data_IF_449110503201
#
_entry.id   IF_449110503201
#
_cell.length_a   1.000
_cell.length_b   1.000
_cell.length_c   1.000
_cell.angle_alpha   90.00
_cell.angle_beta   90.00
_cell.angle_gamma   90.00
#
_symmetry.space_group_name_H-M   'P 1'
#
loop_
_entity.id
_entity.type
_entity.pdbx_description
1 polymer ?
2 non-polymer ?
3 non-polymer ?
4 water ?
#
# COMPACT_ATOMS: atom_id res chain seq x y z
N UNK A 21 -9.15 -3.51 -6.06
CA UNK A 21 -8.61 -2.82 -7.28
C UNK A 21 -9.69 -2.86 -8.36
N UNK A 22 -10.08 -1.68 -8.85
CA UNK A 22 -11.12 -1.52 -9.89
C UNK A 22 -10.48 -1.24 -11.26
N UNK A 23 -10.90 -2.00 -12.28
CA UNK A 23 -10.38 -1.81 -13.63
C UNK A 23 -9.00 -2.38 -13.92
N UNK A 24 -8.49 -3.27 -13.07
CA UNK A 24 -7.18 -3.84 -13.28
C UNK A 24 -7.19 -5.22 -13.90
N UNK A 25 -6.18 -6.02 -13.57
CA UNK A 25 -6.05 -7.39 -14.09
C UNK A 25 -5.36 -8.26 -13.02
N UNK A 26 -5.53 -9.58 -13.09
CA UNK A 26 -4.89 -10.48 -12.13
C UNK A 26 -3.38 -10.44 -12.33
N UNK A 27 -2.62 -10.19 -11.26
CA UNK A 27 -1.16 -10.15 -11.35
C UNK A 27 -0.60 -11.52 -11.69
N UNK A 28 0.56 -11.59 -12.35
CA UNK A 28 1.22 -12.88 -12.60
C UNK A 28 1.60 -13.33 -11.18
N UNK A 29 1.33 -14.60 -10.83
CA UNK A 29 1.66 -15.09 -9.47
C UNK A 29 3.08 -14.76 -9.01
N UNK A 30 3.18 -14.19 -7.81
CA UNK A 30 4.45 -13.82 -7.18
C UNK A 30 5.30 -12.76 -7.91
N UNK A 31 4.65 -11.95 -8.76
CA UNK A 31 5.35 -10.88 -9.46
C UNK A 31 5.54 -9.64 -8.58
N UNK A 32 4.86 -9.61 -7.43
CA UNK A 32 4.96 -8.49 -6.46
C UNK A 32 5.30 -9.19 -5.12
N UNK A 33 6.49 -9.78 -5.00
CA UNK A 33 6.93 -10.50 -3.79
C UNK A 33 7.02 -9.78 -2.44
N UNK A 34 6.88 -8.45 -2.47
CA UNK A 34 6.91 -7.62 -1.27
C UNK A 34 5.50 -7.44 -0.66
N UNK A 35 4.46 -7.77 -1.42
CA UNK A 35 3.06 -7.61 -0.95
C UNK A 35 2.68 -8.51 0.23
N UNK A 36 2.07 -7.94 1.27
CA UNK A 36 1.59 -8.72 2.41
C UNK A 36 0.11 -8.42 2.73
N UNK A 37 -0.53 -9.36 3.46
CA UNK A 37 -1.92 -9.24 3.91
C UNK A 37 -1.89 -9.15 5.45
N UNK A 38 -2.60 -8.17 6.02
CA UNK A 38 -2.71 -8.00 7.49
C UNK A 38 -4.01 -8.72 7.90
N UNK A 39 -3.91 -9.61 8.89
CA UNK A 39 -5.05 -10.45 9.31
C UNK A 39 -5.37 -10.43 10.82
N UNK A 40 -6.65 -10.31 11.16
CA UNK A 40 -7.13 -10.32 12.56
C UNK A 40 -8.41 -11.17 12.62
N UNK A 41 -8.34 -12.35 12.00
CA UNK A 41 -9.50 -13.24 11.94
C UNK A 41 -10.05 -13.22 10.53
N UNK A 42 -9.54 -12.27 9.72
CA UNK A 42 -9.90 -12.06 8.31
C UNK A 42 -8.96 -10.98 7.75
N UNK A 43 -8.86 -10.89 6.43
CA UNK A 43 -8.01 -9.87 5.77
C UNK A 43 -8.68 -8.49 5.96
N UNK A 44 -7.92 -7.47 6.36
CA UNK A 44 -8.48 -6.13 6.53
C UNK A 44 -7.65 -4.98 5.91
N UNK A 45 -6.38 -5.22 5.60
CA UNK A 45 -5.48 -4.21 5.00
C UNK A 45 -4.27 -4.87 4.35
N UNK A 46 -3.57 -4.12 3.48
CA UNK A 46 -2.36 -4.61 2.83
C UNK A 46 -1.12 -3.96 3.47
N UNK A 47 0.07 -4.29 2.95
CA UNK A 47 1.34 -3.75 3.45
C UNK A 47 2.50 -4.15 2.52
N UNK A 48 3.71 -3.65 2.79
CA UNK A 48 4.91 -3.96 2.00
C UNK A 48 6.13 -4.33 2.87
N UNK A 49 6.82 -5.42 2.53
CA UNK A 49 8.03 -5.86 3.25
C UNK A 49 9.21 -5.04 2.72
N UNK A 50 9.92 -4.34 3.61
CA UNK A 50 11.06 -3.52 3.18
C UNK A 50 12.44 -4.09 3.55
N UNK A 51 12.43 -5.11 4.40
CA UNK A 51 13.62 -5.86 4.82
C UNK A 51 13.16 -7.08 5.62
N UNK A 52 14.06 -7.98 5.99
CA UNK A 52 13.67 -9.19 6.73
C UNK A 52 12.88 -9.02 8.05
N UNK A 53 12.95 -7.86 8.68
CA UNK A 53 12.26 -7.63 9.95
C UNK A 53 11.15 -6.56 10.00
N UNK A 54 10.99 -5.78 8.92
CA UNK A 54 10.01 -4.67 8.94
C UNK A 54 9.05 -4.56 7.75
N UNK A 55 7.80 -4.16 8.06
CA UNK A 55 6.73 -3.96 7.10
C UNK A 55 6.16 -2.52 7.19
N UNK A 56 5.89 -1.87 6.05
CA UNK A 56 5.31 -0.51 5.98
C UNK A 56 3.82 -0.60 5.57
N UNK A 57 2.95 0.12 6.28
CA UNK A 57 1.50 0.13 5.97
C UNK A 57 0.92 1.53 6.31
N UNK A 58 -0.40 1.65 6.39
CA UNK A 58 -1.07 2.93 6.69
C UNK A 58 -1.46 3.04 8.17
N UNK A 59 -1.31 4.24 8.74
CA UNK A 59 -1.68 4.48 10.15
C UNK A 59 -3.18 4.21 10.43
N UNK A 60 -4.04 4.40 9.42
CA UNK A 60 -5.46 4.16 9.60
C UNK A 60 -5.82 2.66 9.71
N UNK A 61 -4.85 1.79 9.48
CA UNK A 61 -5.04 0.34 9.58
C UNK A 61 -4.58 -0.18 10.96
N UNK A 62 -4.23 0.72 11.87
CA UNK A 62 -3.74 0.33 13.19
C UNK A 62 -4.57 -0.63 14.06
N UNK A 63 -3.86 -1.58 14.67
CA UNK A 63 -4.38 -2.55 15.64
C UNK A 63 -3.16 -2.86 16.50
N UNK A 64 -3.35 -3.05 17.80
CA UNK A 64 -2.25 -3.33 18.73
C UNK A 64 -1.41 -4.57 18.41
N UNK A 65 -2.03 -5.57 17.79
CA UNK A 65 -1.34 -6.80 17.39
C UNK A 65 -2.02 -7.35 16.13
N UNK A 66 -1.23 -7.85 15.18
CA UNK A 66 -1.75 -8.41 13.93
C UNK A 66 -0.88 -9.56 13.43
N UNK A 67 -1.44 -10.37 12.54
CA UNK A 67 -0.71 -11.47 11.91
C UNK A 67 -0.39 -11.04 10.47
N UNK A 68 0.89 -11.11 10.10
CA UNK A 68 1.35 -10.73 8.76
C UNK A 68 1.46 -12.00 7.90
N UNK A 69 0.80 -12.00 6.75
CA UNK A 69 0.82 -13.16 5.85
C UNK A 69 1.56 -12.84 4.55
N UNK A 70 2.70 -13.50 4.36
CA UNK A 70 3.57 -13.31 3.19
C UNK A 70 3.52 -14.50 2.22
N UNK A 71 3.98 -14.29 0.99
CA UNK A 71 4.00 -15.35 -0.02
C UNK A 71 2.65 -15.81 -0.53
N UNK A 72 1.68 -14.89 -0.57
CA UNK A 72 0.31 -15.18 -1.02
C UNK A 72 -0.05 -14.77 -2.46
N UNK A 73 -0.92 -15.57 -3.08
CA UNK A 73 -1.51 -15.20 -4.39
C UNK A 73 -3.05 -15.27 -4.16
N UNK A 74 -3.55 -16.46 -3.82
CA UNK A 74 -4.98 -16.64 -3.53
C UNK A 74 -5.07 -16.77 -2.00
N UNK A 75 -5.67 -15.77 -1.34
CA UNK A 75 -5.76 -15.79 0.13
C UNK A 75 -6.71 -16.82 0.76
N UNK A 76 -7.56 -17.46 -0.05
CA UNK A 76 -8.50 -18.45 0.47
C UNK A 76 -8.02 -19.90 0.27
N UNK A 77 -6.87 -20.09 -0.35
CA UNK A 77 -6.33 -21.43 -0.64
C UNK A 77 -4.88 -21.60 -0.20
N UNK A 78 -4.57 -22.72 0.45
CA UNK A 78 -3.20 -23.01 0.88
C UNK A 78 -2.39 -23.47 -0.35
N UNK A 79 -1.37 -22.69 -0.70
CA UNK A 79 -0.54 -22.93 -1.88
C UNK A 79 0.83 -23.56 -1.62
N UNK A 80 1.31 -23.44 -0.38
CA UNK A 80 2.61 -24.01 -0.04
C UNK A 80 3.76 -23.01 -0.06
N UNK A 81 3.46 -21.76 -0.43
CA UNK A 81 4.46 -20.69 -0.49
C UNK A 81 4.36 -19.67 0.65
N UNK A 82 3.34 -19.82 1.48
CA UNK A 82 3.05 -18.89 2.57
C UNK A 82 3.91 -18.94 3.84
N UNK A 83 3.99 -17.79 4.51
CA UNK A 83 4.67 -17.62 5.82
C UNK A 83 3.73 -16.72 6.62
N UNK A 84 3.29 -17.19 7.79
CA UNK A 84 2.40 -16.43 8.69
C UNK A 84 3.23 -16.06 9.92
N UNK A 85 3.41 -14.76 10.19
CA UNK A 85 4.24 -14.30 11.32
C UNK A 85 3.56 -13.18 12.13
N UNK A 86 3.51 -13.34 13.45
CA UNK A 86 2.90 -12.34 14.34
C UNK A 86 3.80 -11.11 14.53
N UNK A 87 3.18 -9.99 14.88
CA UNK A 87 3.91 -8.75 15.13
C UNK A 87 4.39 -8.69 16.58
N UNK A 88 5.50 -7.99 16.81
CA UNK A 88 5.99 -7.79 18.16
C UNK A 88 5.88 -6.30 18.52
N UNK A 89 5.73 -5.45 17.50
CA UNK A 89 5.59 -4.00 17.70
C UNK A 89 4.85 -3.36 16.52
N UNK A 90 3.89 -2.48 16.81
CA UNK A 90 3.12 -1.75 15.78
C UNK A 90 3.28 -0.25 16.11
N UNK A 91 3.95 0.49 15.23
CA UNK A 91 4.24 1.92 15.43
C UNK A 91 3.63 2.91 14.41
N UNK A 92 2.61 3.62 14.85
CA UNK A 92 1.91 4.62 14.04
C UNK A 92 2.72 5.95 14.04
N UNK A 93 2.69 6.72 12.95
CA UNK A 93 3.41 8.00 12.91
C UNK A 93 2.91 8.90 14.04
N UNK A 94 3.83 9.51 14.81
CA UNK A 94 3.43 10.39 15.92
C UNK A 94 2.53 11.59 15.62
N UNK A 95 2.50 12.06 14.37
CA UNK A 95 1.68 13.21 14.02
C UNK A 95 0.43 12.87 13.18
N UNK A 96 -0.03 11.62 13.21
CA UNK A 96 -1.21 11.22 12.45
C UNK A 96 -2.44 12.01 12.92
N UNK A 97 -3.25 12.47 11.97
CA UNK A 97 -4.46 13.24 12.27
C UNK A 97 -5.65 12.85 11.40
N UNK A 98 -6.82 12.63 12.00
CA UNK A 98 -8.03 12.24 11.25
C UNK A 98 -8.80 13.39 10.58
N UNK A 99 -8.44 14.63 10.88
CA UNK A 99 -9.13 15.77 10.28
C UNK A 99 -9.06 15.66 8.76
N UNK A 100 -7.84 15.48 8.24
CA UNK A 100 -7.61 15.34 6.80
C UNK A 100 -6.82 14.09 6.44
N UNK A 101 -6.69 13.18 7.41
CA UNK A 101 -5.95 11.91 7.24
C UNK A 101 -4.46 12.19 6.86
N UNK A 102 -3.84 13.11 7.58
CA UNK A 102 -2.46 13.53 7.37
C UNK A 102 -1.47 12.57 8.05
N UNK A 103 -0.29 12.38 7.42
CA UNK A 103 0.76 11.49 7.94
C UNK A 103 0.27 10.05 8.14
N UNK A 104 -0.35 9.50 7.09
CA UNK A 104 -0.95 8.15 7.12
C UNK A 104 0.06 7.03 6.82
N UNK A 105 0.97 6.79 7.76
CA UNK A 105 2.01 5.76 7.59
C UNK A 105 2.29 5.08 8.96
N UNK A 106 2.71 3.81 8.91
CA UNK A 106 2.93 3.00 10.12
C UNK A 106 3.99 1.91 9.89
N UNK A 107 4.76 1.55 10.91
CA UNK A 107 5.78 0.49 10.83
C UNK A 107 5.40 -0.71 11.71
N UNK A 108 5.61 -1.92 11.20
CA UNK A 108 5.31 -3.16 11.92
C UNK A 108 6.58 -4.01 12.01
N UNK A 109 6.99 -4.37 13.23
CA UNK A 109 8.18 -5.19 13.48
C UNK A 109 7.74 -6.66 13.60
N UNK A 110 8.39 -7.55 12.84
CA UNK A 110 8.05 -8.99 12.87
C UNK A 110 8.67 -9.68 14.09
N UNK A 111 7.95 -10.63 14.69
CA UNK A 111 8.45 -11.34 15.88
C UNK A 111 9.64 -12.26 15.56
N UNK A 112 9.76 -12.67 14.30
CA UNK A 112 10.88 -13.48 13.82
C UNK A 112 11.08 -13.05 12.37
N UNK A 113 12.35 -13.01 11.91
CA UNK A 113 12.63 -12.59 10.53
C UNK A 113 12.04 -13.48 9.45
N UNK A 114 11.67 -12.86 8.33
CA UNK A 114 11.09 -13.59 7.21
C UNK A 114 12.21 -14.27 6.44
N UNK A 115 11.88 -15.39 5.78
CA UNK A 115 12.84 -16.14 4.96
C UNK A 115 12.70 -15.68 3.51
N UNK A 116 13.77 -15.13 2.95
CA UNK A 116 13.74 -14.64 1.59
C UNK A 116 13.98 -15.79 0.61
N UNK A 117 13.12 -15.87 -0.42
CA UNK A 117 13.20 -16.95 -1.43
C UNK A 117 12.54 -16.57 -2.77
N UNK A 118 12.09 -17.55 -3.55
CA UNK A 118 11.44 -17.27 -4.84
C UNK A 118 10.14 -16.48 -4.66
N UNK A 119 9.45 -16.70 -3.53
CA UNK A 119 8.16 -16.09 -3.26
C UNK A 119 8.12 -14.83 -2.39
N UNK A 120 9.16 -14.64 -1.58
CA UNK A 120 9.22 -13.51 -0.64
C UNK A 120 10.51 -12.70 -0.82
N UNK A 121 10.37 -11.44 -1.22
CA UNK A 121 11.50 -10.54 -1.44
C UNK A 121 11.09 -9.09 -1.10
N UNK A 122 11.98 -8.31 -0.45
CA UNK A 122 11.65 -6.92 -0.08
C UNK A 122 11.71 -5.89 -1.21
N UNK A 123 11.08 -4.75 -1.03
CA UNK A 123 11.10 -3.67 -2.01
C UNK A 123 11.97 -2.51 -1.47
N UNK A 124 12.71 -1.85 -2.36
CA UNK A 124 13.59 -0.74 -1.99
C UNK A 124 12.88 0.55 -1.58
N UNK A 125 13.44 1.27 -0.60
CA UNK A 125 12.88 2.56 -0.20
C UNK A 125 13.39 3.58 -1.26
N UNK A 126 12.69 4.74 -1.42
CA UNK A 126 13.05 5.78 -2.39
C UNK A 126 14.45 6.42 -2.39
N UNK A 127 15.03 6.59 -3.58
CA UNK A 127 16.32 7.29 -3.72
C UNK A 127 16.01 8.71 -4.21
N UNK A 128 14.72 9.00 -4.42
CA UNK A 128 14.27 10.32 -4.85
C UNK A 128 12.74 10.36 -4.83
N UNK A 129 12.16 11.54 -5.05
CA UNK A 129 10.71 11.69 -5.10
C UNK A 129 10.34 11.67 -6.59
N UNK A 130 9.45 10.76 -6.98
CA UNK A 130 9.03 10.63 -8.38
C UNK A 130 8.19 11.84 -8.86
N UNK A 131 8.52 12.38 -10.06
CA UNK A 131 7.80 13.54 -10.61
C UNK A 131 6.46 13.19 -11.29
N UNK A 132 5.64 14.22 -11.49
CA UNK A 132 4.34 14.07 -12.15
C UNK A 132 4.53 13.41 -13.52
N UNK A 133 3.62 12.50 -13.89
CA UNK A 133 3.72 11.82 -15.16
C UNK A 133 4.35 10.43 -15.12
N UNK A 134 5.05 10.11 -14.04
CA UNK A 134 5.67 8.78 -13.89
C UNK A 134 4.60 7.67 -13.79
N UNK A 135 4.80 6.56 -14.50
CA UNK A 135 3.84 5.43 -14.45
C UNK A 135 4.28 4.47 -13.33
N UNK A 136 3.31 4.01 -12.55
CA UNK A 136 3.57 3.13 -11.40
C UNK A 136 2.57 1.97 -11.39
N UNK A 137 2.75 1.05 -10.45
CA UNK A 137 1.86 -0.11 -10.27
C UNK A 137 1.33 -0.16 -8.83
N UNK A 138 0.04 -0.44 -8.67
CA UNK A 138 -0.58 -0.58 -7.34
C UNK A 138 -1.25 -1.97 -7.33
N UNK A 139 -1.28 -2.63 -6.17
CA UNK A 139 -1.85 -3.98 -6.07
C UNK A 139 -2.59 -4.23 -4.75
N UNK A 140 -3.49 -5.23 -4.75
CA UNK A 140 -4.23 -5.56 -3.53
C UNK A 140 -5.39 -6.54 -3.69
N UNK A 141 -5.99 -6.92 -2.56
CA UNK A 141 -7.13 -7.86 -2.48
C UNK A 141 -8.47 -7.16 -2.15
N UNK A 142 -8.58 -5.87 -2.47
CA UNK A 142 -9.80 -5.13 -2.20
C UNK A 142 -10.89 -5.27 -3.26
N UNK A 143 -11.95 -4.49 -3.10
CA UNK A 143 -13.11 -4.46 -4.00
C UNK A 143 -12.75 -4.28 -5.47
N UNK A 144 -13.39 -5.06 -6.36
CA UNK A 144 -13.13 -4.94 -7.80
C UNK A 144 -14.31 -4.36 -8.59
N UNK A 145 -15.49 -4.35 -7.98
CA UNK A 145 -16.70 -3.86 -8.64
C UNK A 145 -16.87 -4.49 -10.05
N UNK A 146 -16.55 -5.78 -10.16
CA UNK A 146 -16.63 -6.51 -11.43
C UNK A 146 -17.25 -7.90 -11.24
N UNK A 147 -18.00 -8.35 -12.25
CA UNK A 147 -18.64 -9.66 -12.21
C UNK A 147 -17.73 -10.79 -12.67
N UNK A 148 -16.53 -10.45 -13.15
CA UNK A 148 -15.58 -11.43 -13.64
C UNK A 148 -14.24 -11.45 -12.87
N UNK A 149 -13.91 -10.37 -12.16
CA UNK A 149 -12.65 -10.28 -11.42
C UNK A 149 -12.80 -10.75 -9.96
N UNK A 150 -12.02 -11.76 -9.60
CA UNK A 150 -12.01 -12.38 -8.27
C UNK A 150 -11.04 -11.68 -7.30
N UNK A 151 -11.58 -10.97 -6.30
CA UNK A 151 -10.74 -10.25 -5.33
C UNK A 151 -9.91 -11.15 -4.42
N UNK A 152 -10.16 -12.47 -4.44
CA UNK A 152 -9.38 -13.42 -3.63
C UNK A 152 -7.99 -13.65 -4.25
N UNK A 153 -7.86 -13.33 -5.53
CA UNK A 153 -6.61 -13.45 -6.27
C UNK A 153 -6.03 -12.04 -6.43
N UNK A 154 -4.74 -11.88 -6.10
CA UNK A 154 -4.09 -10.56 -6.18
C UNK A 154 -4.27 -9.85 -7.54
N UNK A 155 -4.78 -8.61 -7.47
CA UNK A 155 -5.02 -7.78 -8.67
C UNK A 155 -3.94 -6.68 -8.80
N UNK A 156 -3.64 -6.30 -10.05
CA UNK A 156 -2.63 -5.29 -10.37
C UNK A 156 -3.23 -4.19 -11.27
N UNK A 157 -2.67 -2.98 -11.23
CA UNK A 157 -3.14 -1.87 -12.06
C UNK A 157 -2.03 -0.82 -12.25
N UNK A 158 -1.90 -0.28 -13.46
CA UNK A 158 -0.88 0.74 -13.74
C UNK A 158 -1.54 2.13 -13.70
N UNK A 159 -0.98 3.04 -12.91
CA UNK A 159 -1.53 4.40 -12.75
C UNK A 159 -0.43 5.47 -12.80
N UNK A 160 -0.73 6.65 -13.39
CA UNK A 160 0.25 7.74 -13.47
C UNK A 160 0.09 8.76 -12.32
N UNK A 161 1.20 9.34 -11.87
CA UNK A 161 1.16 10.36 -10.81
C UNK A 161 0.65 11.69 -11.41
N UNK A 162 -0.31 12.33 -10.73
CA UNK A 162 -0.88 13.60 -11.21
C UNK A 162 -0.16 14.82 -10.62
N UNK A 163 -0.31 15.99 -11.25
CA UNK A 163 0.34 17.22 -10.76
C UNK A 163 -0.34 17.70 -9.48
N UNK A 164 0.38 18.51 -8.68
CA UNK A 164 -0.17 19.09 -7.45
C UNK A 164 -1.44 19.91 -7.76
N UNK A 165 -1.38 20.73 -8.80
CA UNK A 165 -2.51 21.57 -9.21
C UNK A 165 -3.80 20.77 -9.45
N UNK A 166 -3.70 19.67 -10.20
CA UNK A 166 -4.90 18.85 -10.48
C UNK A 166 -5.40 18.15 -9.21
N UNK A 167 -4.46 17.75 -8.34
CA UNK A 167 -4.81 17.08 -7.08
C UNK A 167 -5.55 18.05 -6.13
N UNK A 168 -5.00 19.26 -5.94
CA UNK A 168 -5.64 20.26 -5.09
C UNK A 168 -6.98 20.73 -5.68
N UNK A 169 -7.08 20.78 -7.00
CA UNK A 169 -8.34 21.20 -7.63
C UNK A 169 -9.49 20.23 -7.35
N UNK A 170 -9.17 18.95 -7.25
CA UNK A 170 -10.18 17.92 -6.96
C UNK A 170 -10.64 17.95 -5.50
N UNK A 171 -9.73 18.28 -4.58
CA UNK A 171 -10.00 18.30 -3.13
C UNK A 171 -9.43 19.60 -2.53
N UNK A 172 -10.06 20.75 -2.81
CA UNK A 172 -9.63 22.07 -2.33
C UNK A 172 -9.21 22.24 -0.85
N UNK A 173 -7.94 22.58 -0.64
CA UNK A 173 -7.42 22.79 0.70
C UNK A 173 -7.16 21.56 1.57
N UNK A 174 -7.40 20.36 1.03
CA UNK A 174 -7.21 19.12 1.79
C UNK A 174 -5.93 18.32 1.50
N UNK A 175 -5.14 18.78 0.53
CA UNK A 175 -3.90 18.11 0.15
C UNK A 175 -2.69 18.73 0.86
N UNK A 176 -2.01 17.92 1.67
CA UNK A 176 -0.83 18.37 2.43
C UNK A 176 0.51 17.98 1.78
N UNK A 177 1.62 18.36 2.42
CA UNK A 177 2.95 18.03 1.91
C UNK A 177 3.22 16.52 1.91
N UNK A 178 2.43 15.77 2.65
CA UNK A 178 2.62 14.32 2.77
C UNK A 178 1.71 13.45 1.90
N UNK A 179 1.14 14.05 0.85
CA UNK A 179 0.22 13.34 -0.04
C UNK A 179 0.48 13.63 -1.53
N UNK A 180 -0.01 12.73 -2.39
CA UNK A 180 0.00 12.87 -3.86
C UNK A 180 -1.19 12.09 -4.45
N UNK A 181 -1.72 12.57 -5.57
CA UNK A 181 -2.83 11.92 -6.27
C UNK A 181 -2.24 11.11 -7.45
N UNK A 182 -2.89 10.00 -7.76
CA UNK A 182 -2.47 9.13 -8.88
C UNK A 182 -3.72 8.44 -9.43
N UNK A 183 -3.77 8.27 -10.75
CA UNK A 183 -4.92 7.66 -11.38
C UNK A 183 -5.40 8.42 -12.62
N UNK A 184 -6.72 8.43 -12.81
CA UNK A 184 -7.36 9.07 -13.98
C UNK A 184 -8.57 9.91 -13.59
N UNK A 185 -8.59 11.16 -14.02
CA UNK A 185 -9.71 12.06 -13.71
C UNK A 185 -11.03 11.62 -14.35
N UNK A 186 -10.95 10.83 -15.41
CA UNK A 186 -12.11 10.31 -16.12
C UNK A 186 -12.84 9.21 -15.33
N UNK A 187 -12.15 8.61 -14.36
CA UNK A 187 -12.73 7.55 -13.57
C UNK A 187 -12.56 6.19 -14.21
N UNK A 188 -13.10 5.14 -13.58
CA UNK A 188 -13.00 3.80 -14.13
C UNK A 188 -11.87 2.89 -13.65
N UNK A 189 -10.77 3.45 -13.16
CA UNK A 189 -9.62 2.68 -12.68
C UNK A 189 -9.14 3.33 -11.39
N UNK A 190 -9.01 2.55 -10.30
CA UNK A 190 -8.62 3.12 -9.00
C UNK A 190 -8.43 1.99 -7.96
N UNK A 191 -7.83 2.33 -6.81
CA UNK A 191 -7.70 1.39 -5.70
C UNK A 191 -9.01 1.56 -4.91
N UNK A 192 -9.35 0.64 -4.03
CA UNK A 192 -10.62 0.75 -3.30
C UNK A 192 -10.52 0.19 -1.87
N UNK A 193 -11.66 0.06 -1.20
CA UNK A 193 -11.69 -0.47 0.17
C UNK A 193 -11.12 -1.90 0.18
N UNK A 194 -10.20 -2.14 1.12
CA UNK A 194 -9.55 -3.44 1.22
C UNK A 194 -8.11 -3.37 0.71
N UNK A 195 -7.83 -2.36 -0.14
CA UNK A 195 -6.49 -2.14 -0.70
C UNK A 195 -5.64 -1.26 0.23
N UNK A 196 -6.28 -0.59 1.19
CA UNK A 196 -5.62 0.31 2.17
C UNK A 196 -4.32 -0.25 2.74
N UNK A 197 -3.30 0.60 2.82
CA UNK A 197 -2.01 0.19 3.37
C UNK A 197 -1.06 -0.47 2.38
N UNK A 198 -1.57 -0.85 1.20
CA UNK A 198 -0.78 -1.49 0.15
C UNK A 198 0.23 -0.62 -0.58
N UNK A 199 1.05 -1.21 -1.47
CA UNK A 199 2.08 -0.48 -2.24
C UNK A 199 1.76 0.21 -3.56
N UNK A 200 2.51 1.28 -3.83
CA UNK A 200 2.49 1.99 -5.11
C UNK A 200 3.99 2.00 -5.45
N UNK A 201 4.41 1.18 -6.42
CA UNK A 201 5.81 1.06 -6.83
C UNK A 201 6.12 1.75 -8.17
N UNK A 202 7.17 2.56 -8.19
CA UNK A 202 7.57 3.27 -9.42
C UNK A 202 9.09 3.11 -9.60
N UNK A 203 9.50 2.70 -10.80
CA UNK A 203 10.93 2.51 -11.11
C UNK A 203 11.61 1.60 -10.09
N UNK A 204 10.89 0.58 -9.63
CA UNK A 204 11.45 -0.35 -8.68
C UNK A 204 11.59 0.08 -7.23
N UNK A 205 10.93 1.17 -6.84
CA UNK A 205 11.01 1.66 -5.46
C UNK A 205 9.61 1.96 -4.90
N UNK A 206 9.45 1.87 -3.58
CA UNK A 206 8.16 2.15 -2.92
C UNK A 206 7.95 3.67 -2.80
N UNK A 207 7.10 4.24 -3.66
CA UNK A 207 6.81 5.68 -3.63
C UNK A 207 5.54 6.06 -2.87
N UNK A 208 4.57 5.15 -2.80
CA UNK A 208 3.33 5.46 -2.10
C UNK A 208 2.66 4.34 -1.29
N UNK A 209 1.72 4.73 -0.43
CA UNK A 209 0.91 3.81 0.41
C UNK A 209 -0.57 4.16 0.19
N UNK A 210 -1.42 3.17 -0.13
CA UNK A 210 -2.87 3.43 -0.36
C UNK A 210 -3.50 4.08 0.89
N UNK A 211 -4.03 5.30 0.75
CA UNK A 211 -4.58 6.06 1.87
C UNK A 211 -6.09 6.39 1.87
N UNK A 212 -6.52 7.34 1.02
CA UNK A 212 -7.94 7.75 0.97
C UNK A 212 -8.45 8.27 -0.39
N UNK A 213 -9.74 8.64 -0.42
CA UNK A 213 -10.37 9.18 -1.63
C UNK A 213 -11.88 9.25 -1.42
N UNK A 214 -12.61 9.88 -2.34
CA UNK A 214 -14.06 9.97 -2.23
C UNK A 214 -14.64 8.90 -3.19
N UNK A 215 -15.08 7.79 -2.61
CA UNK A 215 -15.61 6.67 -3.40
C UNK A 215 -14.45 5.95 -4.08
N UNK A 216 -14.76 5.15 -5.11
CA UNK A 216 -13.75 4.43 -5.85
C UNK A 216 -14.05 4.55 -7.33
N UNK A 217 -13.04 4.96 -8.11
CA UNK A 217 -13.16 5.09 -9.57
C UNK A 217 -14.20 6.08 -10.09
N UNK A 218 -14.58 7.06 -9.28
CA UNK A 218 -15.56 8.08 -9.68
C UNK A 218 -14.87 9.20 -10.47
N UNK A 219 -15.50 9.69 -11.55
CA UNK A 219 -14.85 10.77 -12.31
C UNK A 219 -14.66 12.00 -11.41
N UNK A 220 -13.50 12.64 -11.54
CA UNK A 220 -13.21 13.84 -10.75
C UNK A 220 -12.74 13.58 -9.33
N UNK A 221 -12.56 12.33 -8.96
CA UNK A 221 -12.13 11.99 -7.61
C UNK A 221 -11.05 10.90 -7.66
N UNK A 222 -9.80 11.29 -7.97
CA UNK A 222 -8.69 10.33 -8.04
C UNK A 222 -8.25 9.83 -6.65
N UNK A 223 -7.51 8.73 -6.61
CA UNK A 223 -7.03 8.22 -5.33
C UNK A 223 -5.90 9.06 -4.75
N UNK A 224 -5.83 9.12 -3.42
CA UNK A 224 -4.78 9.86 -2.69
C UNK A 224 -3.90 8.85 -1.96
N UNK A 225 -2.60 9.12 -1.98
CA UNK A 225 -1.57 8.22 -1.43
C UNK A 225 -0.57 8.96 -0.51
N UNK A 226 -0.07 8.26 0.53
CA UNK A 226 0.95 8.85 1.42
C UNK A 226 2.29 8.91 0.66
N UNK A 227 2.97 10.06 0.73
CA UNK A 227 4.23 10.31 0.01
C UNK A 227 5.46 9.80 0.78
N UNK A 228 5.85 8.56 0.52
CA UNK A 228 6.95 7.92 1.26
C UNK A 228 8.30 8.63 1.29
N UNK A 229 8.70 9.24 0.17
CA UNK A 229 10.00 9.90 0.11
C UNK A 229 10.26 10.97 1.18
N UNK A 230 9.23 11.70 1.63
CA UNK A 230 9.49 12.73 2.66
C UNK A 230 9.57 12.18 4.10
N UNK A 231 9.32 10.87 4.26
CA UNK A 231 9.37 10.22 5.57
C UNK A 231 10.68 9.44 5.82
N UNK A 232 11.63 9.48 4.87
CA UNK A 232 12.87 8.73 5.01
C UNK A 232 13.62 8.85 6.35
N UNK A 233 13.75 10.07 6.89
CA UNK A 233 14.44 10.24 8.17
C UNK A 233 13.74 9.52 9.34
N UNK A 234 12.42 9.59 9.38
CA UNK A 234 11.66 8.93 10.45
C UNK A 234 11.73 7.41 10.30
N UNK A 235 11.61 6.93 9.06
CA UNK A 235 11.66 5.49 8.77
C UNK A 235 12.99 4.84 9.16
N UNK A 236 14.09 5.42 8.70
CA UNK A 236 15.41 4.87 9.00
C UNK A 236 15.78 4.96 10.48
N UNK A 237 15.46 6.08 11.12
CA UNK A 237 15.79 6.23 12.55
C UNK A 237 14.98 5.25 13.39
N UNK A 238 13.72 5.05 13.03
CA UNK A 238 12.86 4.13 13.78
C UNK A 238 13.31 2.66 13.63
N UNK A 239 13.71 2.26 12.42
CA UNK A 239 14.14 0.87 12.21
C UNK A 239 15.50 0.56 12.86
N UNK A 240 16.23 1.59 13.24
CA UNK A 240 17.55 1.42 13.87
C UNK A 240 17.41 0.96 15.30
N UNK A 241 16.22 0.45 15.66
CA UNK A 241 15.92 -0.04 16.99
C UNK A 241 15.33 -1.45 16.83
N UNK A 242 15.71 -2.36 17.72
CA UNK A 242 15.21 -3.73 17.69
C UNK A 242 14.89 -4.20 19.10
X LIG B 1 -9.78 4.01 -0.44
X LIG B 1 -11.16 4.14 -0.47
X LIG B 1 -11.93 3.98 0.67
X LIG B 1 -11.30 3.68 1.90
X LIG B 1 -9.91 3.55 1.94
X LIG B 1 -9.17 3.72 0.78
X LIG B 1 -8.96 4.18 -1.69
X LIG B 1 -9.49 5.22 -2.65
X LIG B 1 -8.69 5.29 -3.88
X LIG C 1 -2.82 -18.84 -0.22
#
# INVERSE_FOLDING_TARGET
MISLVFVLLIGAAFATEDDKIVGGYECKPYSQPHQVSLNSGYHFCGGSLVNENWVVSAAHCYKSRVEVRLGEHNIKVTEGSEQFISSSRVIRHPNYSSYNIDNDIMLIKLSKPATLNTYVQPVALPTSCAPAGTMCTVSGWGNTMSSTADSNKLQCLNIPILSYSDCNNSYPGMITNAMFCAGYLEGGKDSCQGDSGGPVVCNGELQGVVSWGYGCAEPGNPGVYAKVCIFNDWLTSTMASY
PEA C1' C6' C5' C4' C3' C2' C2 C1 N
CA CA
#
